data_IF_033430137899
#
_entry.id   IF_033430137899
#
_cell.length_a   1.000
_cell.length_b   1.000
_cell.length_c   1.000
_cell.angle_alpha   90.00
_cell.angle_beta   90.00
_cell.angle_gamma   90.00
#
_symmetry.space_group_name_H-M   'P 1'
#
loop_
_entity.id
_entity.type
_entity.pdbx_description
1 polymer ?
#
# COMPACT_ATOMS: atom_id res chain seq x y z
N UNK A 1 -47.94 -0.82 42.66
CA UNK A 1 -47.88 0.19 41.29
C UNK A 1 -46.87 0.79 41.13
N UNK A 2 -45.96 1.17 41.96
CA UNK A 2 -44.99 2.33 41.94
C UNK A 2 -43.04 1.75 41.55
N UNK A 3 -43.45 0.11 42.03
CA UNK A 3 -42.34 -0.15 41.16
C UNK A 3 -41.91 -0.70 39.19
N UNK A 4 -43.01 -1.28 39.66
CA UNK A 4 -43.05 -1.84 38.13
C UNK A 4 -43.15 -0.48 37.03
N UNK A 5 -43.51 0.35 37.43
CA UNK A 5 -43.60 1.72 36.80
C UNK A 5 -42.44 2.24 36.45
N UNK A 6 -41.35 2.38 37.96
CA UNK A 6 -39.97 2.69 37.86
C UNK A 6 -38.99 1.75 36.64
N UNK A 7 -39.50 0.63 36.88
CA UNK A 7 -38.57 -0.62 35.89
C UNK A 7 -38.78 -0.46 34.46
N UNK A 8 -40.07 -0.08 34.00
CA UNK A 8 -40.84 0.50 33.16
C UNK A 8 -40.14 1.65 32.11
N UNK A 9 -39.92 2.67 32.92
CA UNK A 9 -39.52 4.18 32.67
C UNK A 9 -37.94 3.44 32.81
N UNK A 10 -37.18 2.89 33.41
CA UNK A 10 -35.77 2.48 33.75
C UNK A 10 -35.48 1.91 32.29
N UNK A 11 -36.47 0.74 31.62
CA UNK A 11 -36.03 0.08 30.51
C UNK A 11 -36.43 0.69 29.03
N UNK A 12 -37.47 1.93 29.25
CA UNK A 12 -37.39 2.75 28.02
C UNK A 12 -36.14 3.97 28.24
N UNK A 13 -35.74 4.22 29.16
CA UNK A 13 -34.61 5.05 29.20
C UNK A 13 -33.10 4.28 28.47
N UNK A 14 -32.82 2.81 28.97
CA UNK A 14 -32.07 2.19 28.54
C UNK A 14 -31.91 1.99 27.18
N UNK A 15 -32.74 1.85 26.67
CA UNK A 15 -33.27 1.18 25.19
C UNK A 15 -32.89 2.91 24.31
N UNK A 16 -33.77 4.12 24.68
CA UNK A 16 -33.17 5.25 23.97
C UNK A 16 -31.90 5.16 24.18
N UNK A 17 -31.36 5.38 25.09
CA UNK A 17 -29.79 5.46 25.30
C UNK A 17 -28.88 4.62 24.23
N UNK A 18 -29.63 3.08 23.46
CA UNK A 18 -28.97 3.03 23.17
C UNK A 18 -29.06 3.05 21.35
N UNK A 19 -29.29 3.97 20.82
CA UNK A 19 -30.06 4.94 19.46
C UNK A 19 -28.25 5.03 19.26
N UNK A 20 -28.19 3.76 18.30
CA UNK A 20 -27.49 3.88 16.65
C UNK A 20 -26.39 4.75 16.86
N UNK A 21 -25.14 4.26 17.74
CA UNK A 21 -23.70 4.60 17.55
C UNK A 21 -23.57 3.73 16.33
N UNK A 22 -23.84 4.40 15.02
CA UNK A 22 -23.33 4.33 13.41
C UNK A 22 -21.67 5.01 13.84
N UNK A 23 -20.26 3.74 13.80
CA UNK A 23 -19.21 4.26 14.00
C UNK A 23 -19.03 5.20 12.44
N UNK A 24 -18.82 5.91 13.15
CA UNK A 24 -18.41 7.17 11.93
C UNK A 24 -16.63 6.37 11.35
N UNK A 25 -17.11 5.72 10.66
CA UNK A 25 -15.48 5.23 10.28
C UNK A 25 -15.42 6.47 9.03
N UNK A 26 -14.55 7.21 9.34
CA UNK A 26 -14.13 8.59 7.94
C UNK A 26 -13.80 7.51 7.28
N UNK A 27 -14.35 8.21 6.35
CA UNK A 27 -13.71 7.74 4.69
C UNK A 27 -12.37 8.02 5.07
N UNK A 28 -11.48 7.54 4.35
CA UNK A 28 -10.11 7.68 4.60
C UNK A 28 -10.32 9.05 3.43
N UNK A 29 -8.84 9.80 3.39
CA UNK A 29 -8.69 11.10 3.09
C UNK A 29 -8.46 10.81 1.34
N UNK A 30 -10.35 11.70 0.65
CA UNK A 30 -10.19 11.75 -0.80
C UNK A 30 -10.89 10.39 -1.23
N UNK A 31 -11.50 9.80 -0.01
CA UNK A 31 -12.60 8.70 -0.89
C UNK A 31 -14.03 8.73 -0.10
N UNK A 32 -14.67 10.06 0.19
CA UNK A 32 -15.41 10.31 0.73
C UNK A 32 -16.42 10.66 -0.44
N UNK A 33 -17.51 11.01 -0.21
CA UNK A 33 -18.87 12.01 -1.10
C UNK A 33 -19.18 13.29 -0.34
N UNK A 34 -17.67 13.86 -0.35
CA UNK A 34 -17.87 15.06 0.03
C UNK A 34 -17.55 16.16 -1.05
N UNK A 35 -17.74 17.84 -1.11
CA UNK A 35 -17.32 18.36 -1.73
C UNK A 35 -15.64 18.43 -2.38
N UNK A 36 -14.79 18.68 -1.33
CA UNK A 36 -13.49 18.36 -1.54
C UNK A 36 -12.61 16.90 -2.69
N UNK A 37 -13.81 15.82 -2.37
CA UNK A 37 -13.30 14.25 -3.32
C UNK A 37 -14.34 14.69 -4.56
N UNK A 38 -15.19 15.50 -4.86
CA UNK A 38 -16.05 15.74 -5.85
C UNK A 38 -15.23 16.55 -7.04
N UNK A 39 -14.57 17.55 -6.09
CA UNK A 39 -13.85 18.79 -6.73
C UNK A 39 -12.17 17.52 -7.56
N UNK A 40 -11.68 17.31 -6.48
CA UNK A 40 -10.43 16.35 -6.61
C UNK A 40 -11.05 15.32 -7.99
N UNK A 41 -11.96 14.91 -8.15
CA UNK A 41 -12.35 13.55 -9.35
C UNK A 41 -12.96 14.81 -10.51
N UNK A 42 -13.25 15.93 -10.45
CA UNK A 42 -13.60 17.07 -11.66
C UNK A 42 -12.04 17.12 -12.55
N UNK A 43 -11.24 17.30 -11.22
CA UNK A 43 -9.76 17.83 -12.06
C UNK A 43 -9.14 16.75 -12.61
N UNK A 44 -9.50 15.69 -11.99
CA UNK A 44 -8.46 14.47 -12.08
C UNK A 44 -9.41 13.75 -13.33
N UNK A 45 -10.28 14.13 -14.04
CA UNK A 45 -11.09 13.52 -15.06
C UNK A 45 -10.79 14.64 -16.22
N UNK A 46 -10.25 15.49 -15.85
CA UNK A 46 -9.08 16.67 -16.96
C UNK A 46 -8.07 15.90 -17.20
N UNK A 47 -6.91 15.09 -16.11
CA UNK A 47 -5.57 15.02 -16.74
C UNK A 47 -5.82 13.22 -17.22
N UNK A 48 -5.40 13.49 -18.23
CA UNK A 48 -4.76 11.96 -19.12
C UNK A 48 -3.86 11.51 -18.90
N UNK A 49 -3.00 11.92 -18.17
CA UNK A 49 -1.08 11.40 -18.17
C UNK A 49 -1.57 10.53 -16.58
N UNK A 50 -1.40 9.10 -17.62
CA UNK A 50 -1.12 7.75 -16.74
C UNK A 50 0.45 7.64 -15.85
N UNK A 51 0.70 6.84 -15.02
CA UNK A 51 2.00 6.88 -14.85
C UNK A 51 2.08 5.56 -14.04
N UNK A 52 2.94 4.30 -14.30
CA UNK A 52 3.09 3.28 -13.49
C UNK A 52 4.33 3.67 -12.42
N UNK A 53 4.63 3.37 -11.53
CA UNK A 53 5.98 3.10 -10.15
C UNK A 53 5.93 2.16 -10.15
N UNK A 54 6.79 1.68 -10.45
CA UNK A 54 7.42 0.03 -10.04
C UNK A 54 9.09 0.23 -8.86
N UNK A 55 8.35 -0.35 -7.96
CA UNK A 55 9.17 -1.20 -6.86
C UNK A 55 9.52 -2.72 -6.98
N UNK A 56 10.70 -2.76 -6.10
CA UNK A 56 11.11 -4.10 -6.14
C UNK A 56 10.47 -4.71 -5.00
N UNK A 57 10.23 -3.86 -3.94
CA UNK A 57 9.68 -4.32 -2.58
C UNK A 57 8.62 -3.17 -1.92
N UNK A 58 7.80 -3.76 -1.28
CA UNK A 58 6.96 -2.73 -0.15
C UNK A 58 7.96 -1.91 0.39
N UNK A 59 8.24 -0.68 0.88
CA UNK A 59 8.85 0.54 1.78
C UNK A 59 9.76 0.53 0.61
N UNK A 60 10.00 0.49 -0.96
CA UNK A 60 10.65 1.15 -1.54
C UNK A 60 10.16 2.62 -2.25
N UNK A 61 8.82 2.82 -2.26
CA UNK A 61 8.57 3.90 -2.97
C UNK A 61 8.31 4.98 -1.92
N UNK A 62 8.98 6.34 -2.76
CA UNK A 62 8.69 7.26 -2.16
C UNK A 62 7.09 8.21 -2.12
N UNK A 63 6.22 7.87 -0.95
CA UNK A 63 5.11 8.70 -0.55
C UNK A 63 4.86 10.09 -0.59
N UNK A 64 5.61 10.69 -1.13
CA UNK A 64 6.30 12.34 -1.13
C UNK A 64 5.71 12.69 -2.62
N UNK A 65 6.40 11.63 -3.53
CA UNK A 65 6.22 11.92 -5.03
C UNK A 65 4.67 10.86 -5.48
N UNK A 66 4.63 9.84 -4.63
CA UNK A 66 2.97 9.39 -5.09
C UNK A 66 2.27 9.92 -5.01
N UNK A 67 1.98 11.19 -4.07
CA UNK A 67 1.10 11.67 -3.43
C UNK A 67 1.02 12.79 -4.43
N UNK A 68 1.98 13.87 -4.77
CA UNK A 68 2.26 14.65 -5.34
C UNK A 68 1.69 14.37 -6.71
N UNK A 69 2.07 13.09 -7.56
CA UNK A 69 1.75 13.09 -9.18
C UNK A 69 0.06 12.56 -8.70
N UNK A 70 -0.45 11.49 -7.79
CA UNK A 70 -1.76 11.77 -7.87
C UNK A 70 -2.74 13.00 -7.25
N UNK A 71 -2.19 13.37 -6.39
CA UNK A 71 -2.91 14.56 -5.98
C UNK A 71 -2.88 15.98 -6.01
N UNK A 72 -1.19 16.25 -6.19
CA UNK A 72 -0.77 17.74 -6.91
C UNK A 72 -1.46 17.56 -8.26
N UNK A 73 -0.99 16.84 -9.26
CA UNK A 73 -1.10 16.65 -10.87
C UNK A 73 -2.44 16.25 -11.29
N UNK A 74 -2.80 15.35 -10.34
CA UNK A 74 -3.88 14.68 -10.65
C UNK A 74 -3.88 13.72 -11.37
N UNK A 75 -2.73 12.78 -12.12
CA UNK A 75 -2.37 11.90 -12.83
C UNK A 75 -2.68 10.52 -12.14
N UNK A 76 -3.04 9.87 -13.11
CA UNK A 76 -3.78 8.37 -12.87
C UNK A 76 -2.53 7.89 -12.64
N UNK A 77 -2.42 7.47 -11.17
CA UNK A 77 -1.28 6.53 -10.72
C UNK A 77 -1.40 5.43 -10.36
N UNK A 78 -0.51 4.54 -10.35
CA UNK A 78 -0.12 2.76 -10.07
C UNK A 78 1.09 2.40 -9.75
N UNK A 79 1.18 2.36 -8.68
CA UNK A 79 2.14 1.48 -7.50
C UNK A 79 2.24 -0.18 -7.89
N UNK A 80 3.33 -0.60 -8.81
CA UNK A 80 3.24 -1.83 -8.46
C UNK A 80 4.71 -2.38 -8.43
N UNK A 81 4.67 -2.88 -6.68
CA UNK A 81 5.32 -4.04 -6.49
C UNK A 81 5.16 -4.85 -7.08
N UNK A 82 7.12 -5.61 -7.53
CA UNK A 82 7.18 -6.80 -7.80
C UNK A 82 7.02 -7.88 -6.97
N UNK A 83 7.33 -7.97 -5.76
CA UNK A 83 7.27 -8.93 -4.38
C UNK A 83 6.30 -8.22 -3.40
N UNK A 84 6.19 -8.93 -2.44
CA UNK A 84 5.19 -8.68 -1.47
C UNK A 84 5.97 -8.68 -0.12
N UNK A 85 7.52 -8.52 -0.42
CA UNK A 85 8.66 -8.61 0.61
C UNK A 85 8.84 -9.73 1.52
N UNK A 86 8.55 -10.42 1.18
CA UNK A 86 8.93 -11.74 2.09
C UNK A 86 9.99 -12.63 2.22
N UNK A 87 11.04 -11.99 1.88
CA UNK A 87 12.30 -11.77 2.05
C UNK A 87 13.11 -11.00 3.06
N UNK A 88 12.15 -10.05 3.48
CA UNK A 88 12.62 -9.07 4.21
C UNK A 88 12.79 -9.81 5.89
N UNK A 89 13.18 -8.90 7.10
CA UNK A 89 13.44 -8.90 7.99
C UNK A 89 12.68 -8.18 8.99
N UNK A 90 11.78 -8.71 9.92
CA UNK A 90 10.72 -8.00 10.53
C UNK A 90 11.33 -7.69 11.93
N UNK A 91 11.66 -6.72 12.36
CA UNK A 91 11.81 -6.46 13.48
C UNK A 91 10.50 -6.43 14.81
N UNK A 92 9.48 -6.11 14.43
CA UNK A 92 8.34 -6.03 15.13
C UNK A 92 7.85 -7.29 15.89
N UNK A 93 8.23 -8.32 15.10
CA UNK A 93 7.33 -9.71 15.92
C UNK A 93 8.07 -11.04 14.81
N UNK A 94 7.62 -12.04 15.12
CA UNK A 94 8.04 -13.13 14.98
C UNK A 94 7.93 -13.84 13.20
N UNK A 95 7.00 -12.95 13.02
CA UNK A 95 6.58 -12.96 11.45
C UNK A 95 7.33 -13.15 10.15
N UNK A 96 7.51 -14.25 9.31
CA UNK A 96 8.52 -14.23 8.17
C UNK A 96 7.90 -14.91 7.03
N UNK A 97 8.70 -14.79 5.79
CA UNK A 97 8.46 -15.23 5.04
C UNK A 97 6.97 -14.78 4.44
N UNK A 98 5.93 -15.76 3.93
CA UNK A 98 4.55 -15.39 3.44
C UNK A 98 3.80 -14.76 4.56
N UNK A 99 4.26 -14.55 5.79
CA UNK A 99 3.28 -14.30 6.94
C UNK A 99 3.95 -12.84 6.98
N UNK A 100 5.40 -12.64 6.66
CA UNK A 100 5.53 -11.06 6.53
C UNK A 100 4.93 -10.51 5.37
N UNK A 101 5.13 -11.17 4.03
CA UNK A 101 4.46 -10.48 3.20
C UNK A 101 3.17 -9.92 3.26
N UNK A 102 2.64 -10.56 4.06
CA UNK A 102 1.04 -10.83 4.26
C UNK A 102 0.35 -9.18 4.91
N UNK A 103 1.55 -9.32 6.33
CA UNK A 103 1.80 -7.52 6.73
C UNK A 103 2.20 -6.67 5.80
N UNK A 104 3.44 -6.66 5.15
CA UNK A 104 3.72 -5.84 4.47
C UNK A 104 2.95 -5.08 3.47
N UNK A 105 2.26 -5.92 2.84
CA UNK A 105 0.85 -5.78 2.02
C UNK A 105 0.17 -5.00 2.79
N UNK A 106 -0.37 -5.66 3.86
CA UNK A 106 -1.60 -4.97 4.56
C UNK A 106 -1.13 -3.22 4.80
N UNK A 107 0.19 -3.42 4.98
CA UNK A 107 0.71 -1.28 5.61
C UNK A 107 1.06 -1.02 3.87
N UNK A 108 1.26 -1.54 3.43
CA UNK A 108 1.40 -0.96 1.86
C UNK A 108 -0.34 -0.41 1.54
N UNK A 109 -0.97 -1.20 1.46
CA UNK A 109 -2.62 -1.33 1.14
C UNK A 109 -2.88 0.02 2.07
N UNK A 110 -2.12 0.57 2.91
CA UNK A 110 -2.88 1.45 3.93
C UNK A 110 -2.31 2.57 3.72
N UNK A 111 -0.67 2.81 3.39
CA UNK A 111 -0.04 4.11 2.88
C UNK A 111 -0.44 4.67 1.51
N UNK A 112 -1.01 3.19 0.62
CA UNK A 112 -1.27 3.92 -1.11
C UNK A 112 -2.68 4.67 -0.99
N UNK A 113 -3.80 4.44 -0.43
CA UNK A 113 -4.76 4.92 0.43
C UNK A 113 -4.70 6.35 0.65
N UNK A 114 -3.70 6.69 1.26
CA UNK A 114 -2.96 8.36 2.03
C UNK A 114 -2.47 8.85 0.50
N UNK A 115 -1.99 8.24 0.07
CA UNK A 115 -1.22 8.51 -1.29
C UNK A 115 -1.89 9.12 -2.13
N UNK A 116 -3.31 8.05 -2.23
CA UNK A 116 -3.63 8.50 -3.79
C UNK A 116 -3.72 7.23 -4.81
N UNK A 117 -3.46 6.55 -4.46
CA UNK A 117 -2.61 6.24 -6.05
C UNK A 117 -3.94 4.11 -5.85
N UNK A 118 -3.54 4.14 -7.08
CA UNK A 118 -3.88 1.96 -7.47
C UNK A 118 -2.06 1.69 -6.50
N UNK A 119 -2.51 0.39 -6.24
CA UNK A 119 -1.84 -0.61 -6.01
C UNK A 119 -1.90 -2.19 -6.04
N UNK A 120 -0.71 -2.64 -6.98
CA UNK A 120 -0.68 -3.94 -7.40
C UNK A 120 0.80 -4.81 -7.04
N UNK A 121 0.20 -5.86 -7.31
CA UNK A 121 1.75 -7.31 -6.68
C UNK A 121 1.87 -7.60 -8.20
N UNK A 122 2.88 -8.67 -8.28
CA UNK A 122 3.17 -9.19 -9.34
C UNK A 122 3.41 -10.69 -8.44
N UNK A 123 3.17 -11.98 -9.32
CA UNK A 123 3.71 -13.24 -8.42
C UNK A 123 5.08 -13.52 -8.57
N UNK A 124 6.21 -12.54 -8.62
CA UNK A 124 7.31 -12.54 -8.23
C UNK A 124 7.45 -12.76 -6.84
N UNK A 125 8.60 -14.04 -6.09
CA UNK A 125 9.04 -14.16 -4.84
C UNK A 125 9.61 -12.86 -4.43
N UNK A 126 10.03 -12.96 -3.41
CA UNK A 126 11.28 -12.17 -2.75
C UNK A 126 11.85 -13.38 -2.13
N UNK A 127 13.21 -13.29 -1.99
CA UNK A 127 14.46 -14.79 -1.71
C UNK A 127 15.11 -14.39 -0.78
N UNK A 128 14.58 -12.59 -0.60
CA UNK A 128 16.01 -11.99 0.71
C UNK A 128 16.82 -11.60 0.12
N UNK A 129 17.63 -11.10 0.46
CA UNK A 129 19.44 -10.58 0.69
C UNK A 129 20.31 -11.47 0.40
N UNK A 130 20.82 -11.53 -0.68
CA UNK A 130 22.02 -12.86 -0.94
C UNK A 130 23.24 -11.86 -0.53
N UNK A 131 24.03 -12.41 0.28
CA UNK A 131 24.91 -12.07 0.76
C UNK A 131 26.59 -12.39 -0.08
N UNK A 132 26.91 -13.61 -0.74
CA UNK A 132 28.00 -14.28 -1.22
C UNK A 132 27.13 -14.23 -3.27
N UNK A 133 27.76 -14.21 -4.37
CA UNK A 133 27.73 -14.91 -5.31
C UNK A 133 27.21 -16.28 -5.36
N UNK A 134 27.74 -16.70 -5.01
CA UNK A 134 27.32 -18.16 -4.73
C UNK A 134 25.80 -18.45 -4.30
N UNK A 135 25.52 -17.83 -3.09
CA UNK A 135 24.69 -17.68 -2.63
C UNK A 135 23.18 -17.48 -4.25
N UNK A 136 23.53 -16.31 -4.61
CA UNK A 136 23.11 -15.73 -6.12
C UNK A 136 22.89 -16.91 -7.12
N UNK A 137 23.78 -17.18 -7.44
CA UNK A 137 24.04 -18.09 -8.54
C UNK A 137 23.13 -19.75 -8.22
N UNK A 138 23.32 -20.03 -6.82
CA UNK A 138 22.16 -21.53 -6.76
C UNK A 138 20.46 -20.97 -6.78
N UNK A 139 20.52 -19.57 -6.53
CA UNK A 139 18.73 -19.31 -6.89
C UNK A 139 18.70 -18.86 -8.06
N UNK A 140 19.54 -18.30 -9.13
CA UNK A 140 19.46 -18.20 -9.97
C UNK A 140 19.62 -18.53 -11.40
N UNK A 141 21.02 -19.72 -11.10
CA UNK A 141 21.15 -20.39 -11.93
C UNK A 141 22.60 -19.44 -12.90
N UNK A 142 22.32 -20.31 -13.95
CA UNK A 142 22.79 -19.35 -15.51
C UNK A 142 22.96 -18.39 -15.90
N UNK A 143 21.36 -17.51 -15.17
CA UNK A 143 21.21 -17.01 -15.55
C UNK A 143 21.73 -15.32 -14.99
N UNK A 144 22.43 -15.37 -14.11
CA UNK A 144 23.26 -14.27 -13.56
C UNK A 144 24.31 -13.78 -14.33
N UNK A 145 23.96 -12.26 -14.81
CA UNK A 145 25.05 -12.11 -15.67
C UNK A 145 26.52 -11.78 -14.92
N UNK A 146 27.28 -11.72 -15.62
CA UNK A 146 28.67 -11.77 -14.93
C UNK A 146 28.80 -10.73 -14.48
N UNK A 147 29.24 -10.63 -13.17
CA UNK A 147 29.83 -9.16 -12.13
C UNK A 147 30.74 -8.79 -12.57
N UNK A 148 31.04 -7.75 -13.26
CA UNK A 148 32.75 -8.10 -13.69
C UNK A 148 33.27 -7.01 -11.76
N UNK A 149 34.55 -7.61 -12.10
CA UNK A 149 34.86 -7.45 -10.68
C UNK A 149 35.47 -6.09 -10.06
N UNK A 150 34.40 -5.02 -10.69
CA UNK A 150 34.49 -3.63 -10.42
C UNK A 150 33.35 -3.05 -9.49
N UNK A 151 32.16 -3.53 -9.53
CA UNK A 151 30.80 -3.44 -9.10
C UNK A 151 30.42 -4.15 -8.03
N UNK A 152 31.15 -5.18 -7.29
CA UNK A 152 31.07 -5.91 -5.89
C UNK A 152 29.87 -5.51 -5.00
N UNK A 153 29.84 -3.91 -4.87
CA UNK A 153 29.09 -3.33 -3.38
C UNK A 153 27.47 -2.76 -4.11
N UNK A 154 26.96 -3.47 -4.83
CA UNK A 154 26.09 -2.93 -5.45
C UNK A 154 24.37 -4.37 -5.74
N UNK A 155 24.58 -5.48 -5.45
CA UNK A 155 23.46 -6.00 -5.33
C UNK A 155 22.28 -6.18 -4.67
N UNK A 156 21.99 -4.59 -4.77
CA UNK A 156 20.44 -4.89 -4.23
C UNK A 156 20.34 -3.46 -4.47
N UNK A 157 19.58 -3.07 -6.11
CA UNK A 157 19.56 -2.03 -6.81
C UNK A 157 17.90 -2.37 -7.14
N UNK A 158 17.53 -1.63 -6.02
CA UNK A 158 16.24 -1.59 -5.71
C UNK A 158 15.80 -0.93 -7.34
N UNK A 159 14.38 -1.36 -7.86
CA UNK A 159 14.22 -1.17 -9.43
C UNK A 159 13.22 -0.41 -9.24
N UNK A 160 13.32 1.05 -8.68
CA UNK A 160 12.61 2.18 -8.78
C UNK A 160 12.39 2.75 -9.94
N UNK A 161 11.49 2.59 -10.60
CA UNK A 161 11.10 3.22 -12.19
C UNK A 161 9.27 3.77 -12.29
N UNK A 162 9.75 4.75 -12.89
CA UNK A 162 8.53 5.86 -13.22
C UNK A 162 8.18 5.49 -14.91
N UNK A 163 7.49 5.07 -15.37
CA UNK A 163 6.94 4.51 -16.55
C UNK A 163 5.57 5.31 -17.04
N UNK A 164 5.90 6.40 -17.79
CA UNK A 164 4.76 7.38 -18.01
C UNK A 164 4.41 6.18 -19.54
N UNK A 165 3.12 6.41 -19.41
CA UNK A 165 1.63 5.11 -20.46
C UNK A 165 1.31 6.43 -21.57
N UNK A 166 1.62 6.20 -22.42
CA UNK A 166 1.62 7.07 -23.95
C UNK A 166 -0.13 6.88 -23.68
N UNK A 167 -0.70 8.28 -24.36
CA UNK A 167 -2.03 8.12 -24.27
C UNK A 167 -2.63 7.56 -26.09
N UNK A 168 -3.71 7.05 -26.15
CA UNK A 168 -4.09 6.29 -27.51
C UNK A 168 -4.91 7.20 -27.70
#
# INVERSE_FOLDING_TARGET
MRIRRAIYLFSVIVSMACGSTRAQVSSAPGTGRGLPETIEAIDSARVTTRILYVTAHPDDESGAVLTYLARGQHADVALLSLTRGEGGQNALGPEQAPQLGLIRTQELLAATRGYGVKLYFTSAKDFGFSKTPEETEKIWGDQVLPISSSTAGAASTAVTGIIRLRES
#
